data_IF_186709437434
#
_entry.id   IF_186709437434
#
_cell.length_a   1.000
_cell.length_b   1.000
_cell.length_c   1.000
_cell.angle_alpha   90.00
_cell.angle_beta   90.00
_cell.angle_gamma   90.00
#
_symmetry.space_group_name_H-M   'P 1'
#
loop_
_entity.id
_entity.type
_entity.pdbx_description
1 polymer ?
#
# COMPACT_ATOMS: atom_id res chain seq x y z
N UNK A 1 6.21 -14.96 -1.71
CA UNK A 1 7.03 -13.78 -2.55
C UNK A 1 6.49 -12.45 -2.66
N UNK A 2 7.07 -11.44 -2.08
CA UNK A 2 6.12 -9.97 -2.35
C UNK A 2 5.83 -9.74 -3.72
N UNK A 3 4.64 -8.83 -3.88
CA UNK A 3 4.56 -8.31 -5.37
C UNK A 3 3.98 -7.46 -5.40
N UNK A 4 3.88 -6.62 -6.51
CA UNK A 4 3.37 -5.55 -6.75
C UNK A 4 1.80 -4.63 -6.02
N UNK A 5 0.90 -5.99 -5.95
CA UNK A 5 -0.23 -5.61 -5.18
C UNK A 5 -0.21 -5.88 -3.63
N UNK A 6 0.96 -6.13 -3.18
CA UNK A 6 1.22 -6.24 -1.72
C UNK A 6 1.22 -5.10 -0.97
N UNK A 7 1.62 -3.88 -1.88
CA UNK A 7 2.04 -2.70 -1.23
C UNK A 7 1.72 -1.20 -2.09
N UNK A 8 1.36 -0.53 -1.22
CA UNK A 8 0.43 0.94 -1.69
C UNK A 8 1.36 2.04 -2.51
N UNK A 9 1.35 2.21 -3.17
CA UNK A 9 1.48 3.76 -4.09
C UNK A 9 0.76 4.92 -4.44
N UNK A 10 2.15 6.02 -4.49
CA UNK A 10 1.53 7.33 -4.61
C UNK A 10 1.84 7.82 -5.66
N UNK A 11 1.08 7.88 -6.77
CA UNK A 11 2.06 8.35 -8.44
C UNK A 11 1.62 9.88 -8.45
N UNK A 12 1.31 10.95 -6.91
CA UNK A 12 0.78 12.59 -7.45
C UNK A 12 2.06 13.33 -7.88
N UNK A 13 1.88 13.74 -8.80
CA UNK A 13 3.21 14.78 -9.30
C UNK A 13 3.91 15.57 -8.22
N UNK A 14 3.02 16.49 -7.79
CA UNK A 14 3.85 17.23 -6.85
C UNK A 14 4.18 16.90 -5.55
N UNK A 15 3.52 15.98 -4.77
CA UNK A 15 4.06 15.67 -4.04
C UNK A 15 5.29 14.44 -4.33
N UNK A 16 5.14 14.28 -5.54
CA UNK A 16 6.62 13.04 -5.82
C UNK A 16 7.97 14.31 -6.16
N UNK A 17 7.60 15.43 -6.81
CA UNK A 17 8.70 16.24 -6.48
C UNK A 17 9.29 16.69 -5.79
N UNK A 18 8.29 17.04 -4.78
CA UNK A 18 8.68 17.37 -3.47
C UNK A 18 9.77 16.43 -2.14
N UNK A 19 9.25 15.03 -2.86
CA UNK A 19 9.37 14.27 -1.87
C UNK A 19 10.68 13.64 -2.62
N UNK A 20 11.02 13.50 -3.94
CA UNK A 20 12.23 13.16 -5.22
C UNK A 20 12.23 11.42 -5.52
N UNK A 21 10.33 11.22 -6.12
CA UNK A 21 10.07 10.36 -6.42
C UNK A 21 9.84 9.32 -5.30
N UNK A 22 9.96 9.50 -4.14
CA UNK A 22 9.87 8.24 -2.93
C UNK A 22 8.41 7.47 -3.11
N UNK A 23 7.95 8.06 -3.87
CA UNK A 23 6.65 7.14 -3.53
C UNK A 23 6.22 5.58 -4.87
N UNK A 24 7.35 5.59 -5.51
CA UNK A 24 7.67 4.10 -5.98
C UNK A 24 7.64 2.69 -5.40
N UNK A 25 6.94 2.86 -4.09
CA UNK A 25 7.22 1.97 -3.11
C UNK A 25 6.93 0.33 -3.45
N UNK A 26 5.94 0.16 -4.30
CA UNK A 26 5.92 -0.93 -5.14
C UNK A 26 6.67 -1.99 -5.57
N UNK A 27 7.68 -1.26 -6.62
CA UNK A 27 8.68 -1.25 -7.45
C UNK A 27 10.11 -1.73 -6.30
N UNK A 28 10.42 -0.88 -5.35
CA UNK A 28 11.10 -1.40 -4.38
C UNK A 28 10.92 -2.02 -3.56
N UNK A 29 9.55 -2.28 -3.40
CA UNK A 29 9.46 -4.06 -1.94
C UNK A 29 10.04 -5.22 -3.49
N UNK A 30 9.43 -4.97 -4.65
CA UNK A 30 9.44 -6.61 -5.40
C UNK A 30 11.13 -6.41 -5.98
N UNK A 31 11.36 -5.57 -5.94
CA UNK A 31 12.91 -5.14 -6.85
C UNK A 31 13.60 -4.41 -5.97
N UNK A 32 14.23 -5.00 -4.56
CA UNK A 32 14.98 -3.70 -3.50
C UNK A 32 16.19 -3.62 -4.19
N UNK A 33 16.99 -4.30 -5.18
CA UNK A 33 18.40 -4.19 -5.74
C UNK A 33 18.14 -2.56 -6.82
N UNK A 34 17.14 -2.80 -7.39
CA UNK A 34 17.00 -1.74 -8.46
C UNK A 34 17.19 -0.11 -7.84
N UNK A 35 18.61 0.23 -8.88
CA UNK A 35 18.77 1.65 -8.74
C UNK A 35 17.39 2.95 -8.78
N UNK A 36 17.34 3.79 -7.21
CA UNK A 36 16.81 4.71 -7.55
C UNK A 36 16.12 5.28 -8.77
N UNK A 37 16.98 6.16 -9.79
CA UNK A 37 16.16 6.39 -11.24
C UNK A 37 15.49 5.62 -12.15
N UNK A 38 15.81 4.11 -11.62
CA UNK A 38 15.02 2.95 -12.41
C UNK A 38 13.93 2.52 -11.87
N UNK A 39 13.24 2.97 -10.83
CA UNK A 39 12.35 2.12 -10.14
C UNK A 39 10.90 3.17 -10.93
N UNK A 40 9.76 2.30 -11.15
CA UNK A 40 9.23 1.86 -11.86
C UNK A 40 7.53 2.36 -11.03
N UNK A 41 6.77 2.85 -11.64
CA UNK A 41 5.03 2.89 -11.31
C UNK A 41 4.44 2.18 -11.86
N UNK A 42 3.43 1.37 -11.13
CA UNK A 42 2.82 0.17 -11.88
C UNK A 42 1.16 1.30 -11.84
N UNK A 43 0.22 0.51 -13.35
CA UNK A 43 -0.92 1.09 -13.24
C UNK A 43 -1.44 0.84 -11.70
N UNK A 44 -2.59 1.38 -11.34
CA UNK A 44 -3.43 1.25 -10.29
C UNK A 44 -4.15 -0.18 -10.30
N UNK A 45 -4.00 -1.22 -11.60
CA UNK A 45 -4.62 -2.67 -11.66
C UNK A 45 -3.96 -2.88 -11.00
N UNK A 46 -2.79 -3.25 -10.86
CA UNK A 46 -1.66 -3.80 -10.33
C UNK A 46 -1.04 -3.88 -9.38
N UNK A 47 -0.98 -2.28 -8.40
CA UNK A 47 -0.49 -2.07 -6.98
C UNK A 47 -1.99 -0.70 -7.02
N UNK A 48 -2.50 -1.02 -5.56
CA UNK A 48 -3.55 -0.13 -4.99
C UNK A 48 -2.63 0.67 -4.97
N UNK A 49 -3.32 2.58 -5.34
CA UNK A 49 -2.50 3.92 -5.17
C UNK A 49 -3.46 4.39 -4.06
N UNK A 50 -2.76 5.26 -3.48
CA UNK A 50 -3.35 6.38 -2.14
C UNK A 50 -3.95 7.65 -2.88
N UNK A 51 -5.28 7.56 -2.06
CA UNK A 51 -6.51 8.56 -2.99
C UNK A 51 -6.07 10.45 -3.08
N UNK A 52 -5.10 10.01 -2.40
CA UNK A 52 -3.98 11.73 -2.10
C UNK A 52 -2.43 11.70 -2.19
N UNK A 53 -1.58 12.53 -2.60
CA UNK A 53 -0.16 12.47 -1.98
C UNK A 53 0.21 12.99 -0.55
N UNK A 54 1.37 12.39 -0.46
CA UNK A 54 1.69 11.85 0.68
C UNK A 54 1.48 13.01 2.43
N UNK A 55 1.87 14.44 1.60
CA UNK A 55 1.57 15.35 2.89
C UNK A 55 -0.13 15.20 3.37
N UNK A 56 -1.33 14.87 2.58
CA UNK A 56 -3.01 15.04 2.89
C UNK A 56 -3.22 13.50 3.69
N UNK A 57 -2.30 12.39 3.42
CA UNK A 57 -2.36 11.48 3.66
C UNK A 57 -1.61 10.71 4.72
N UNK A 58 -0.42 11.59 5.29
CA UNK A 58 0.14 11.46 6.50
C UNK A 58 -0.79 12.24 7.59
N UNK A 59 -1.27 13.87 7.44
CA UNK A 59 -2.03 14.30 8.11
C UNK A 59 -3.51 13.49 8.45
N UNK A 60 -4.05 13.23 7.38
CA UNK A 60 -5.06 12.20 7.32
C UNK A 60 -5.07 10.81 8.18
N UNK A 61 -3.98 10.23 8.22
CA UNK A 61 -3.24 8.72 8.75
C UNK A 61 -3.28 9.73 10.20
N UNK A 62 -3.49 10.52 11.15
CA UNK A 62 -3.10 10.94 12.40
C UNK A 62 -4.45 11.00 12.80
N UNK A 63 -5.50 11.00 12.17
CA UNK A 63 -6.78 10.91 12.48
C UNK A 63 -7.55 9.59 12.39
N UNK A 64 -7.30 8.52 12.96
CA UNK A 64 -8.18 7.24 12.67
C UNK A 64 -9.58 6.88 12.12
N UNK A 65 -10.45 7.75 13.00
CA UNK A 65 -11.94 7.95 12.39
C UNK A 65 -11.91 8.57 10.73
N UNK A 66 -10.79 9.26 9.96
CA UNK A 66 -10.85 10.07 8.80
C UNK A 66 -10.46 8.93 7.88
N UNK A 67 -9.20 8.35 8.88
CA UNK A 67 -8.43 7.63 8.07
C UNK A 67 -9.52 6.52 7.05
N UNK A 68 -9.82 5.69 8.66
CA UNK A 68 -10.95 4.51 7.90
C UNK A 68 -11.81 4.87 7.40
N UNK A 69 -12.02 6.03 7.38
CA UNK A 69 -13.55 6.42 6.79
C UNK A 69 -12.80 6.63 5.19
N UNK A 70 -11.82 7.16 5.08
CA UNK A 70 -11.17 7.03 3.16
C UNK A 70 -10.55 5.34 3.16
N UNK A 71 -9.91 5.31 3.69
CA UNK A 71 -8.80 3.74 3.31
C UNK A 71 -9.54 2.48 4.00
N UNK A 72 -10.91 2.16 4.39
CA UNK A 72 -11.33 0.98 4.83
C UNK A 72 -11.90 0.37 3.57
N UNK A 73 -12.99 1.25 2.61
CA UNK A 73 -13.25 0.75 1.59
C UNK A 73 -12.63 0.60 0.43
N UNK A 74 -11.37 1.58 0.68
CA UNK A 74 -10.55 0.98 -0.79
C UNK A 74 -9.79 -0.38 -0.34
N UNK A 75 -9.65 -0.91 0.92
CA UNK A 75 -8.71 -1.96 1.36
C UNK A 75 -9.85 -3.23 0.93
N UNK A 76 -11.14 -2.96 1.02
CA UNK A 76 -12.20 -3.95 0.93
C UNK A 76 -12.37 -4.24 -0.50
N UNK A 77 -12.43 -3.52 -1.54
CA UNK A 77 -12.17 -3.19 -2.53
C UNK A 77 -11.31 -4.24 -3.48
N UNK A 78 -10.03 -3.53 -2.86
CA UNK A 78 -8.60 -4.27 -3.09
C UNK A 78 -8.69 -6.10 -3.01
N UNK A 79 -9.42 -6.28 -0.91
CA UNK A 79 -9.40 -7.66 -1.12
C UNK A 79 -10.34 -8.46 -1.93
N UNK A 80 -11.07 -7.84 -2.26
CA UNK A 80 -12.32 -8.64 -3.36
C UNK A 80 -11.75 -9.02 -4.66
N UNK A 81 -10.78 -8.00 -5.10
CA UNK A 81 -10.45 -8.30 -6.41
C UNK A 81 -9.03 -9.37 -6.43
N UNK A 82 -8.12 -9.02 -5.44
CA UNK A 82 -6.76 -9.84 -5.52
C UNK A 82 -6.67 -11.05 -4.24
N UNK A 83 -7.66 -11.21 -3.50
CA UNK A 83 -7.71 -12.24 -2.47
C UNK A 83 -9.21 -12.93 -2.00
N UNK A 84 -10.11 -13.20 -3.48
CA UNK A 84 -11.48 -13.31 -3.52
C UNK A 84 -11.85 -14.87 -2.92
N UNK A 85 -10.48 -15.97 -2.80
CA UNK A 85 -10.41 -17.06 -2.01
C UNK A 85 -10.25 -16.74 -0.08
N UNK A 86 -10.25 -15.65 0.24
CA UNK A 86 -10.76 -15.09 1.98
C UNK A 86 -11.48 -14.93 2.27
N UNK A 87 -12.61 -15.60 2.83
CA UNK A 87 -13.74 -14.86 3.31
C UNK A 87 -13.93 -14.61 4.44
N UNK A 88 -12.83 -14.69 5.40
CA UNK A 88 -12.83 -14.23 6.38
C UNK A 88 -11.90 -13.37 6.97
N UNK A 89 -11.60 -11.94 7.38
CA UNK A 89 -10.31 -11.22 7.49
C UNK A 89 -10.36 -10.86 9.31
N UNK A 90 -11.17 -11.73 9.88
CA UNK A 90 -11.22 -11.30 11.59
C UNK A 90 -9.85 -11.55 12.25
N UNK A 91 -8.97 -12.64 11.64
CA UNK A 91 -8.05 -12.36 12.11
C UNK A 91 -6.99 -11.33 11.89
N UNK A 92 -6.89 -11.03 10.26
CA UNK A 92 -6.26 -9.75 10.02
C UNK A 92 -6.17 -9.01 10.82
N UNK A 93 -8.09 -8.24 10.54
CA UNK A 93 -7.94 -6.80 11.65
C UNK A 93 -7.78 -7.28 12.99
N UNK A 94 -7.80 -7.84 13.59
CA UNK A 94 -7.81 -8.27 15.05
C UNK A 94 -6.14 -8.53 15.79
N UNK A 95 -5.39 -8.64 14.07
CA UNK A 95 -4.00 -9.00 14.66
C UNK A 95 -3.31 -10.34 15.23
N UNK A 96 -4.48 -11.40 15.22
CA UNK A 96 -4.38 -12.74 15.76
C UNK A 96 -3.80 -13.91 14.77
N UNK A 97 -3.15 -13.46 13.99
CA UNK A 97 -2.60 -14.06 12.93
C UNK A 97 -1.48 -15.12 13.36
N UNK A 98 -1.01 -16.20 13.61
CA UNK A 98 0.77 -16.81 13.78
C UNK A 98 1.69 -15.74 13.31
N UNK A 99 2.57 -15.57 13.91
CA UNK A 99 3.91 -14.78 13.66
C UNK A 99 4.61 -15.41 12.43
N UNK A 100 5.02 -15.15 11.85
CA UNK A 100 5.88 -15.64 10.24
C UNK A 100 6.88 -16.60 10.72
N UNK A 101 6.93 -18.12 10.39
CA UNK A 101 7.75 -19.13 10.96
C UNK A 101 9.17 -18.27 10.83
N UNK A 102 9.83 -18.62 11.93
CA UNK A 102 11.06 -17.91 12.12
C UNK A 102 11.17 -16.91 12.88
N UNK A 103 10.13 -16.14 13.47
CA UNK A 103 10.29 -14.58 14.23
C UNK A 103 10.04 -15.67 15.92
N UNK A 104 11.06 -16.55 16.55
CA UNK A 104 11.16 -16.45 17.45
C UNK A 104 12.77 -16.43 18.04
#
# INVERSE_FOLDING_TARGET
PVRPHHSWNASHTASNWLLINLQRHSDHHVRPDRRFPLLQTYAPETAPQLPLGYPAMTLLAMIPPLWRRRMNPRVRAWRRRHYPHVSDWGSYNRARNPLPGGAA
#
